data_IF_266207068492
#
_entry.id   IF_266207068492
#
_cell.length_a   1.000
_cell.length_b   1.000
_cell.length_c   1.000
_cell.angle_alpha   90.00
_cell.angle_beta   90.00
_cell.angle_gamma   90.00
#
_symmetry.space_group_name_H-M   'P 1'
#
loop_
_entity.id
_entity.type
_entity.pdbx_description
1 polymer ?
#
# COMPACT_ATOMS: atom_id res chain seq x y z
N UNK A 1 35.98 -21.63 16.92
CA UNK A 1 35.24 -20.24 17.21
C UNK A 1 34.36 -19.97 16.02
N UNK A 2 33.60 -19.68 15.53
CA UNK A 2 32.65 -19.69 14.14
C UNK A 2 32.38 -18.17 14.31
N UNK A 3 33.23 -17.38 13.42
CA UNK A 3 32.45 -16.06 13.29
C UNK A 3 31.15 -16.30 12.35
N UNK A 4 29.82 -16.10 12.75
CA UNK A 4 28.74 -15.88 12.83
C UNK A 4 29.29 -14.39 11.74
N UNK A 5 29.19 -14.74 10.32
CA UNK A 5 28.63 -13.46 9.26
C UNK A 5 27.57 -13.16 9.62
N UNK A 6 26.96 -12.08 9.98
CA UNK A 6 25.32 -11.79 10.50
C UNK A 6 25.17 -11.15 9.13
N UNK A 7 24.83 -12.01 8.30
CA UNK A 7 24.07 -11.62 6.79
C UNK A 7 23.17 -10.34 7.01
N UNK A 8 23.46 -9.30 6.34
CA UNK A 8 22.55 -8.09 6.62
C UNK A 8 21.80 -8.47 5.45
N UNK A 9 20.51 -8.78 6.08
CA UNK A 9 19.49 -8.57 4.88
C UNK A 9 18.47 -6.85 5.14
N UNK A 10 18.68 -6.66 3.26
CA UNK A 10 18.43 -5.46 3.33
C UNK A 10 16.68 -5.33 3.84
N UNK A 11 16.27 -4.17 4.37
CA UNK A 11 15.10 -3.84 5.20
C UNK A 11 13.86 -4.22 4.00
N UNK A 12 14.04 -3.91 2.68
CA UNK A 12 13.12 -4.20 1.85
C UNK A 12 12.65 -5.73 1.78
N UNK A 13 13.63 -6.93 2.22
CA UNK A 13 13.39 -7.98 2.14
C UNK A 13 12.62 -8.17 3.90
N UNK A 14 12.64 -7.48 4.39
CA UNK A 14 12.16 -7.78 6.03
C UNK A 14 10.49 -7.68 6.01
N UNK A 15 9.83 -6.40 4.97
CA UNK A 15 8.59 -5.83 4.59
C UNK A 15 7.42 -6.60 4.19
N UNK A 16 7.60 -7.79 5.08
CA UNK A 16 6.66 -8.53 4.12
C UNK A 16 5.12 -8.46 3.66
N UNK A 17 4.43 -7.37 4.50
CA UNK A 17 3.42 -6.67 3.88
C UNK A 17 3.50 -6.00 2.75
N UNK A 18 4.35 -4.99 2.37
CA UNK A 18 4.97 -4.65 1.31
C UNK A 18 5.09 -5.63 0.24
N UNK A 19 5.55 -6.83 0.00
CA UNK A 19 5.82 -7.70 -0.55
C UNK A 19 4.56 -8.43 -1.23
N UNK A 20 3.71 -8.46 -0.11
CA UNK A 20 2.57 -8.64 0.05
C UNK A 20 1.41 -7.87 -1.09
N UNK A 21 1.93 -6.77 -0.97
CA UNK A 21 1.03 -5.75 -1.89
C UNK A 21 1.43 -5.42 -2.54
N UNK A 22 3.09 -5.73 -3.24
CA UNK A 22 3.43 -5.82 -4.43
C UNK A 22 3.18 -6.83 -5.28
N UNK A 23 3.03 -7.84 -4.70
CA UNK A 23 2.60 -9.36 -5.42
C UNK A 23 0.60 -9.46 -5.87
N UNK A 24 0.15 -8.42 -5.44
CA UNK A 24 -1.03 -8.30 -6.01
C UNK A 24 -1.29 -7.92 -6.95
N UNK A 25 -0.36 -6.96 -7.80
CA UNK A 25 0.22 -6.20 -9.14
C UNK A 25 0.87 -7.12 -9.63
N UNK A 26 1.30 -8.20 -9.06
CA UNK A 26 2.33 -9.15 -10.00
C UNK A 26 3.86 -8.45 -10.07
N UNK A 27 4.16 -7.59 -9.07
CA UNK A 27 5.47 -7.25 -8.66
C UNK A 27 6.52 -8.56 -7.65
N UNK A 28 7.99 -8.53 -8.49
CA UNK A 28 8.20 -9.28 -7.55
C UNK A 28 9.29 -8.50 -6.36
N UNK A 29 9.20 -7.62 -6.59
CA UNK A 29 9.81 -6.11 -5.71
C UNK A 29 9.76 -4.96 -5.68
N UNK A 30 9.50 -4.17 -4.58
CA UNK A 30 9.44 -2.54 -4.74
C UNK A 30 10.00 -2.05 -5.72
N UNK A 31 11.45 -2.56 -6.08
CA UNK A 31 12.21 -1.68 -7.21
C UNK A 31 11.73 -1.79 -8.37
N UNK A 32 10.95 -3.22 -8.77
CA UNK A 32 10.56 -3.19 -10.19
C UNK A 32 8.79 -2.56 -10.30
N UNK A 33 8.22 -2.67 -9.26
CA UNK A 33 7.06 -1.53 -8.89
C UNK A 33 7.81 -0.03 -9.44
N UNK A 34 8.51 0.33 -9.12
CA UNK A 34 8.78 1.92 -8.72
C UNK A 34 9.07 2.60 -10.18
N UNK A 35 10.23 1.49 -10.67
CA UNK A 35 10.94 1.47 -11.99
C UNK A 35 9.44 1.56 -13.02
N UNK A 36 8.67 0.62 -12.97
CA UNK A 36 7.46 0.21 -14.23
C UNK A 36 6.47 1.52 -13.75
N UNK A 37 6.65 2.02 -12.65
CA UNK A 37 5.61 2.97 -12.36
C UNK A 37 6.06 4.44 -12.88
N UNK A 38 7.29 4.75 -12.70
CA UNK A 38 7.71 6.34 -12.49
C UNK A 38 7.61 7.10 -13.41
N UNK A 39 7.00 6.70 -14.71
CA UNK A 39 6.99 7.43 -15.96
C UNK A 39 5.50 7.11 -16.14
N UNK A 40 4.72 6.71 -15.37
CA UNK A 40 3.39 7.33 -15.68
C UNK A 40 2.73 8.20 -15.43
N UNK A 41 1.87 9.05 -16.23
CA UNK A 41 1.26 10.56 -15.76
C UNK A 41 0.72 10.44 -14.55
N UNK A 42 0.68 11.77 -14.06
CA UNK A 42 0.32 11.78 -12.59
C UNK A 42 -1.10 12.13 -12.43
N UNK A 43 -1.58 12.31 -13.77
CA UNK A 43 -2.81 12.78 -13.54
C UNK A 43 -4.40 11.71 -14.03
N UNK A 44 -5.51 12.28 -14.31
CA UNK A 44 -6.84 11.20 -14.98
C UNK A 44 -7.34 11.23 -16.44
N UNK A 45 -7.13 9.83 -16.92
CA UNK A 45 -7.74 9.87 -18.41
C UNK A 45 -8.67 10.62 -18.67
N UNK A 46 -9.18 10.43 -19.69
CA UNK A 46 -10.95 11.29 -19.99
C UNK A 46 -11.93 10.20 -19.59
N UNK A 47 -12.37 9.31 -19.27
CA UNK A 47 -13.11 8.43 -18.73
C UNK A 47 -12.88 8.80 -16.89
N UNK A 48 -12.16 9.11 -16.20
CA UNK A 48 -12.32 9.91 -15.67
C UNK A 48 -11.11 9.41 -13.95
N UNK A 49 -10.51 7.77 -14.48
CA UNK A 49 -9.73 7.14 -13.93
C UNK A 49 -8.68 7.61 -14.20
N UNK A 50 -7.55 7.33 -12.86
CA UNK A 50 -6.27 7.83 -12.81
C UNK A 50 -5.35 6.86 -14.26
N UNK A 51 -4.01 7.59 -14.72
CA UNK A 51 -3.71 6.97 -15.46
C UNK A 51 -2.65 5.67 -14.72
N UNK A 52 -2.09 5.82 -13.54
CA UNK A 52 -2.20 4.97 -12.31
C UNK A 52 -2.88 3.58 -12.55
N UNK A 53 -4.24 4.21 -12.59
CA UNK A 53 -5.07 2.45 -12.15
C UNK A 53 -4.99 1.74 -13.71
N UNK A 54 -5.27 2.41 -15.10
CA UNK A 54 -4.60 1.66 -16.07
C UNK A 54 -3.72 1.21 -16.42
N UNK A 55 -2.39 1.83 -15.52
CA UNK A 55 -1.40 1.43 -15.85
C UNK A 55 -1.44 -0.54 -15.27
N UNK A 56 -1.58 0.01 -13.75
CA UNK A 56 -1.61 -1.68 -13.24
C UNK A 56 -2.58 -2.34 -14.06
N UNK A 57 -3.80 -2.04 -14.20
CA UNK A 57 -4.91 -3.01 -14.65
C UNK A 57 -3.97 -3.77 -16.39
N UNK A 58 -3.47 -3.04 -16.89
CA UNK A 58 -2.59 -3.28 -18.26
C UNK A 58 -1.86 -4.97 -18.08
N UNK A 59 -1.44 -4.53 -16.33
CA UNK A 59 -0.51 -5.75 -16.01
C UNK A 59 -1.45 -7.49 -16.59
N UNK A 60 -2.93 -7.09 -16.42
CA UNK A 60 -3.64 -8.27 -16.85
C UNK A 60 -3.79 -9.82 -16.25
N UNK A 61 -3.70 -10.46 -16.46
CA UNK A 61 -3.34 -12.18 -15.11
C UNK A 61 -2.50 -12.19 -14.51
N UNK A 62 -1.67 -11.39 -14.23
CA UNK A 62 -0.72 -10.59 -13.11
C UNK A 62 -1.36 -10.11 -12.20
N UNK A 63 -2.63 -9.33 -12.02
CA UNK A 63 -2.96 -8.99 -10.97
C UNK A 63 -4.25 -9.32 -10.50
N UNK A 64 -4.15 -9.17 -9.25
CA UNK A 64 -4.60 -10.34 -8.12
C UNK A 64 -6.23 -9.42 -7.90
N UNK A 65 -6.41 -8.47 -7.49
CA UNK A 65 -6.77 -7.67 -7.79
C UNK A 65 -8.13 -7.47 -8.43
N UNK A 66 -9.84 -7.94 -8.27
CA UNK A 66 -10.81 -7.45 -9.75
C UNK A 66 -10.82 -6.30 -10.10
N UNK A 67 -10.90 -6.39 -11.81
CA UNK A 67 -10.67 -4.71 -12.11
C UNK A 67 -12.34 -4.12 -10.95
N UNK A 68 -12.98 -4.27 -10.89
CA UNK A 68 -13.90 -2.96 -10.22
C UNK A 68 -13.33 -2.79 -8.35
N UNK A 69 -12.81 -3.38 -8.38
CA UNK A 69 -12.69 -3.35 -6.64
C UNK A 69 -11.09 -2.29 -7.28
N UNK A 70 -10.17 -2.36 -7.87
CA UNK A 70 -9.20 -1.32 -8.67
C UNK A 70 -9.60 -0.17 -8.46
N UNK A 71 -11.06 -0.06 -9.29
CA UNK A 71 -11.51 1.07 -9.84
C UNK A 71 -12.34 2.44 -8.31
N UNK A 72 -13.12 1.25 -7.91
CA UNK A 72 -13.42 1.49 -5.85
C UNK A 72 -12.45 2.29 -5.35
N UNK A 73 -11.06 1.73 -5.29
CA UNK A 73 -9.69 2.79 -5.19
C UNK A 73 -9.19 3.01 -5.43
N UNK A 74 -9.52 3.74 -7.34
CA UNK A 74 -9.27 4.98 -7.55
C UNK A 74 -9.99 5.72 -7.14
N UNK A 75 -11.23 5.64 -7.32
CA UNK A 75 -12.68 6.41 -6.88
C UNK A 75 -12.60 7.04 -5.74
N UNK A 76 -12.49 6.00 -4.61
CA UNK A 76 -12.28 6.74 -3.07
C UNK A 76 -10.74 7.72 -3.07
N UNK A 77 -9.45 7.16 -3.88
CA UNK A 77 -8.44 8.15 -3.76
C UNK A 77 -8.87 9.78 -4.09
N UNK A 78 -9.42 10.04 -5.49
CA UNK A 78 -9.67 10.49 -6.08
C UNK A 78 -10.76 11.53 -5.51
N UNK A 79 -11.26 10.85 -4.55
CA UNK A 79 -12.51 11.76 -3.62
C UNK A 79 -11.72 12.38 -2.69
N UNK A 80 -10.86 11.35 -2.19
CA UNK A 80 -10.19 12.08 -1.10
C UNK A 80 -9.49 13.26 -1.12
N UNK A 81 -8.97 13.12 -2.65
CA UNK A 81 -7.52 14.27 -2.81
C UNK A 81 -8.57 15.27 -3.43
N UNK A 82 -9.67 15.06 -3.82
CA UNK A 82 -10.51 16.57 -4.09
C UNK A 82 -11.04 17.29 -2.93
N UNK A 83 -10.94 16.31 -1.32
CA UNK A 83 -11.31 16.94 -0.46
C UNK A 83 -10.30 17.91 -0.21
N UNK A 84 -8.88 17.41 -0.10
CA UNK A 84 -7.99 18.21 0.25
C UNK A 84 -7.75 19.53 -0.68
N UNK A 85 -8.18 19.21 -1.59
CA UNK A 85 -8.01 20.35 -2.92
C UNK A 85 -9.19 21.54 -2.67
N UNK A 86 -10.12 21.14 -2.10
CA UNK A 86 -11.46 21.84 -2.13
C UNK A 86 -10.87 23.43 -2.15
N UNK A 87 -10.33 23.56 -0.67
CA UNK A 87 -9.94 25.31 -0.70
C UNK A 87 -8.72 25.40 -0.54
N UNK A 88 -7.93 24.97 -2.08
CA UNK A 88 -6.31 25.10 -2.85
C UNK A 88 -6.96 26.14 -3.71
N UNK A 89 -5.93 26.95 -4.14
CA UNK A 89 -5.55 27.97 -4.73
C UNK A 89 -5.18 27.51 -6.01
N UNK A 90 -3.81 26.29 -5.79
CA UNK A 90 -2.92 25.36 -6.35
C UNK A 90 -3.49 23.94 -6.07
N UNK A 91 -4.10 23.12 -6.85
CA UNK A 91 -4.18 21.75 -6.39
C UNK A 91 -3.27 20.95 -6.65
N UNK A 92 -3.17 19.91 -5.45
CA UNK A 92 -2.25 19.16 -5.89
C UNK A 92 -2.29 17.88 -6.46
N UNK A 93 -1.49 17.16 -7.07
CA UNK A 93 -1.84 16.09 -7.93
C UNK A 93 -0.30 15.34 -7.31
N UNK A 94 -1.13 13.43 -7.08
CA UNK A 94 -0.45 13.38 -6.39
C UNK A 94 0.66 11.75 -7.41
N UNK A 95 2.46 12.42 -7.37
CA UNK A 95 3.17 11.73 -8.22
C UNK A 95 2.70 9.88 -8.32
N UNK A 96 3.29 9.09 -8.86
CA UNK A 96 3.34 8.04 -8.67
C UNK A 96 4.11 7.32 -7.43
N UNK A 97 4.76 7.57 -7.05
CA UNK A 97 4.99 6.78 -5.71
C UNK A 97 4.19 7.38 -3.90
N UNK A 98 3.62 8.51 -4.42
CA UNK A 98 2.30 9.15 -3.83
C UNK A 98 0.84 8.24 -3.77
N UNK A 99 0.41 8.21 -5.12
CA UNK A 99 -0.49 7.30 -5.69
C UNK A 99 -0.40 5.83 -4.95
N UNK A 100 1.14 5.13 -5.24
CA UNK A 100 0.88 4.17 -4.70
C UNK A 100 0.64 3.66 -2.93
N UNK A 101 1.35 4.96 -2.39
CA UNK A 101 1.59 4.48 -1.36
C UNK A 101 -0.01 4.52 -0.76
N UNK A 102 -0.67 5.53 -1.37
CA UNK A 102 -2.40 6.01 -0.84
C UNK A 102 -3.42 4.37 -1.70
N UNK A 103 -2.87 4.22 -2.68
CA UNK A 103 -3.56 2.79 -2.85
C UNK A 103 -3.12 1.34 -2.20
N UNK A 104 -1.83 1.76 -1.10
CA UNK A 104 -1.42 0.40 -0.33
C UNK A 104 -2.20 0.57 0.58
N UNK A 105 -2.45 1.82 0.80
CA UNK A 105 -3.12 2.39 2.34
C UNK A 105 -4.78 1.76 2.26
N UNK A 106 -5.44 2.00 1.00
CA UNK A 106 -6.79 1.80 0.77
C UNK A 106 -7.00 0.03 1.09
N UNK A 107 -6.54 -0.59 -0.13
CA UNK A 107 -6.14 -1.75 0.36
C UNK A 107 -6.11 -2.54 1.64
N UNK A 108 -5.19 -2.02 2.53
CA UNK A 108 -5.31 -2.37 3.70
C UNK A 108 -5.99 -2.31 4.70
N UNK A 109 -6.66 -0.96 4.49
CA UNK A 109 -7.38 -0.96 5.79
C UNK A 109 -9.38 -1.11 4.83
N UNK A 110 -9.17 -1.52 3.56
CA UNK A 110 -10.52 -2.37 3.12
C UNK A 110 -10.61 -4.11 3.51
N UNK A 111 -9.10 -4.48 3.49
CA UNK A 111 -9.09 -5.88 4.27
C UNK A 111 -8.97 -5.71 5.65
N UNK A 112 -8.53 -4.94 6.14
CA UNK A 112 -8.46 -4.62 7.65
C UNK A 112 -9.85 -4.67 8.41
N UNK A 113 -10.69 -3.27 8.15
CA UNK A 113 -11.74 -3.28 8.25
C UNK A 113 -13.04 -4.19 8.15
N UNK A 114 -13.16 -4.44 6.39
CA UNK A 114 -14.21 -4.98 5.97
C UNK A 114 -13.69 -6.80 5.62
N UNK A 115 -12.49 -7.17 5.80
CA UNK A 115 -12.21 -8.64 5.79
C UNK A 115 -10.88 -9.43 7.11
N UNK A 116 -11.14 -9.22 8.35
CA UNK A 116 -10.09 -9.24 8.72
C UNK A 116 -9.29 -10.57 8.82
N UNK A 117 -10.48 -11.71 9.18
CA UNK A 117 -9.87 -12.89 9.62
C UNK A 117 -9.54 -13.17 8.04
N UNK A 118 -9.75 -13.01 6.86
CA UNK A 118 -9.29 -13.10 5.32
C UNK A 118 -8.25 -12.76 4.99
N UNK A 119 -7.55 -11.85 5.61
CA UNK A 119 -6.56 -11.15 5.71
C UNK A 119 -5.53 -11.38 6.58
N UNK A 120 -5.57 -12.02 7.50
CA UNK A 120 -4.59 -12.14 8.52
C UNK A 120 -4.35 -13.64 8.01
N UNK A 121 -5.47 -14.42 6.80
CA UNK A 121 -5.05 -15.79 6.57
C UNK A 121 -4.11 -15.55 5.40
N UNK A 122 -4.56 -14.96 4.09
CA UNK A 122 -4.08 -14.95 3.15
C UNK A 122 -2.40 -14.02 3.64
N UNK A 123 -2.23 -13.03 4.12
CA UNK A 123 -1.06 -12.71 4.95
C UNK A 123 0.01 -13.78 5.16
N UNK A 124 -0.59 -14.86 6.44
CA UNK A 124 -0.25 -16.03 6.62
C UNK A 124 0.40 -16.84 5.79
N UNK A 125 -0.95 -17.10 5.05
CA UNK A 125 -0.13 -18.15 3.20
C UNK A 125 0.74 -17.49 2.57
N UNK A 126 0.71 -16.10 2.84
CA UNK A 126 2.25 -15.80 1.79
C UNK A 126 3.26 -15.76 2.48
N UNK A 127 3.27 -15.41 3.97
CA UNK A 127 4.74 -16.05 4.67
C UNK A 127 5.11 -17.53 4.40
N UNK A 128 4.02 -18.33 4.75
CA UNK A 128 4.42 -20.12 4.96
C UNK A 128 4.93 -19.96 2.98
N UNK A 129 4.42 -19.74 2.11
CA UNK A 129 5.07 -19.39 0.75
C UNK A 129 6.14 -19.13 0.91
N UNK A 130 6.18 -18.26 1.37
CA UNK A 130 7.87 -17.72 1.04
C UNK A 130 8.98 -18.14 1.76
N UNK A 131 8.54 -18.24 3.29
CA UNK A 131 9.40 -19.65 4.38
C UNK A 131 9.74 -20.94 3.86
N UNK A 132 8.57 -21.55 2.88
CA UNK A 132 9.19 -22.79 2.49
C UNK A 132 10.28 -22.48 1.12
N UNK A 133 10.33 -21.20 0.59
CA UNK A 133 11.35 -21.15 -0.36
C UNK A 133 12.72 -20.73 -0.32
N UNK A 134 12.74 -20.40 0.95
CA UNK A 134 14.25 -20.83 1.94
C UNK A 134 14.81 -21.67 2.00
N UNK A 135 16.18 -21.17 1.33
CA UNK A 135 17.05 -22.19 1.74
C UNK A 135 17.84 -22.10 2.78
N UNK A 136 17.14 -21.43 3.77
CA UNK A 136 17.91 -21.49 5.31
C UNK A 136 17.83 -19.58 5.37
N UNK A 137 18.31 -19.78 7.07
CA UNK A 137 18.27 -17.95 7.10
C UNK A 137 17.41 -18.06 8.12
N UNK A 138 16.71 -16.73 9.08
CA UNK A 138 15.67 -16.40 9.50
C UNK A 138 14.10 -16.69 9.09
N UNK A 139 13.43 -17.05 9.56
CA UNK A 139 12.18 -17.85 9.03
C UNK A 139 11.09 -16.28 9.30
N UNK A 140 10.08 -15.94 8.47
CA UNK A 140 9.20 -14.79 9.18
C UNK A 140 8.36 -15.21 9.68
N UNK A 141 7.96 -14.80 10.29
CA UNK A 141 7.23 -14.37 11.84
C UNK A 141 5.69 -14.57 11.17
N UNK A 142 4.63 -15.07 11.11
CA UNK A 142 3.32 -14.99 11.05
C UNK A 142 2.63 -13.50 11.40
N UNK A 143 1.74 -13.01 10.60
CA UNK A 143 0.99 -11.85 11.44
C UNK A 143 -0.12 -12.28 12.50
N UNK A 144 -0.02 -11.69 13.48
CA UNK A 144 -1.40 -11.39 14.67
C UNK A 144 -2.30 -10.89 14.15
N UNK A 145 -3.43 -10.44 14.77
CA UNK A 145 -4.50 -9.19 14.49
C UNK A 145 -3.72 -7.84 15.69
N UNK A 146 -2.62 -7.92 16.67
CA UNK A 146 -2.12 -6.94 16.86
C UNK A 146 -1.02 -6.33 15.91
N UNK A 147 -0.45 -6.65 15.12
CA UNK A 147 0.54 -6.42 14.15
C UNK A 147 -0.31 -5.83 12.84
N UNK A 148 -1.47 -6.17 12.87
CA UNK A 148 -2.25 -5.26 11.68
C UNK A 148 -2.69 -3.96 12.69
N UNK A 149 -2.85 -3.91 13.92
CA UNK A 149 -3.20 -2.20 14.59
C UNK A 149 -2.20 -0.98 14.02
N UNK A 150 -1.11 -1.83 13.43
CA UNK A 150 0.31 -0.57 13.20
C UNK A 150 0.37 -0.55 11.80
N UNK A 151 0.60 0.48 11.01
CA UNK A 151 0.74 1.22 9.75
C UNK A 151 2.01 2.04 9.70
N UNK A 152 3.32 1.65 9.01
CA UNK A 152 4.18 2.03 9.02
C UNK A 152 4.72 2.72 7.66
N UNK A 153 4.65 3.96 7.49
CA UNK A 153 5.13 4.76 6.02
C UNK A 153 6.98 5.07 6.12
N UNK A 154 7.82 4.32 4.98
CA UNK A 154 8.88 4.46 4.88
C UNK A 154 9.49 5.79 3.69
N UNK A 155 9.06 6.88 3.78
CA UNK A 155 9.37 8.22 2.72
C UNK A 155 10.41 9.24 2.99
N UNK A 156 11.06 9.28 1.81
CA UNK A 156 12.15 10.24 1.73
C UNK A 156 11.97 11.88 2.00
N UNK A 157 12.48 12.66 2.77
CA UNK A 157 12.50 14.07 3.14
C UNK A 157 11.95 15.05 2.25
N UNK A 158 10.93 15.53 1.80
CA UNK A 158 10.19 16.41 0.79
C UNK A 158 9.33 15.40 -0.30
N UNK A 159 9.36 13.95 0.08
CA UNK A 159 8.05 13.39 -0.75
C UNK A 159 6.38 13.55 -0.13
N UNK A 160 6.06 14.93 0.12
CA UNK A 160 4.92 14.61 0.69
C UNK A 160 4.15 14.01 1.50
N UNK A 161 5.00 13.51 2.78
CA UNK A 161 4.78 12.87 4.07
C UNK A 161 3.51 13.48 4.51
N UNK A 162 3.13 14.60 5.18
CA UNK A 162 1.37 15.39 5.43
C UNK A 162 0.98 14.92 4.54
N UNK A 163 1.45 15.47 2.89
CA UNK A 163 -0.11 15.05 2.40
C UNK A 163 -0.56 13.66 2.50
N UNK A 164 0.47 12.53 2.39
CA UNK A 164 0.19 11.31 2.53
C UNK A 164 -0.53 10.87 4.01
N UNK A 165 -0.31 11.40 4.98
CA UNK A 165 -0.83 11.29 6.62
C UNK A 165 -2.26 11.78 6.29
N UNK A 166 -2.27 13.08 5.64
CA UNK A 166 -4.08 13.75 5.62
C UNK A 166 -4.90 13.10 4.57
N UNK A 167 -4.36 12.03 3.73
CA UNK A 167 -5.13 11.20 2.56
C UNK A 167 -5.21 10.15 3.57
N UNK A 168 -4.32 9.29 4.08
CA UNK A 168 -4.65 8.57 5.20
C UNK A 168 -5.26 8.67 6.43
N UNK A 169 -5.88 10.02 7.17
CA UNK A 169 -7.00 10.32 7.73
C UNK A 169 -8.14 10.20 7.22
N UNK A 170 -8.24 10.51 5.89
CA UNK A 170 -9.78 10.38 4.92
C UNK A 170 -9.60 8.84 4.69
N UNK A 171 -9.01 8.24 4.20
CA UNK A 171 -9.42 7.07 3.95
C UNK A 171 -9.74 6.31 5.26
N UNK A 172 -9.19 6.45 6.40
CA UNK A 172 -9.42 5.57 8.04
C UNK A 172 -10.89 6.15 8.52
N UNK A 173 -10.97 7.47 8.24
CA UNK A 173 -12.48 7.49 8.26
C UNK A 173 -13.18 7.25 7.16
N UNK A 174 -12.97 6.78 6.00
CA UNK A 174 -13.87 6.11 5.05
C UNK A 174 -13.81 5.12 5.68
N UNK A 175 -13.44 3.77 6.29
CA UNK A 175 -13.17 2.55 6.23
C UNK A 175 -13.85 2.17 7.74
N UNK A 176 -13.71 3.35 8.62
CA UNK A 176 -13.87 3.04 10.11
C UNK A 176 -15.75 3.20 10.09
N UNK A 177 -16.02 2.39 10.87
CA UNK A 177 -17.25 2.68 11.31
C UNK A 177 -17.80 2.60 12.39
N UNK A 178 -16.49 2.80 13.16
CA UNK A 178 -17.09 2.55 14.53
C UNK A 178 -16.73 4.18 15.05
N UNK A 179 -17.39 4.24 16.30
CA UNK A 179 -17.23 5.75 17.41
C UNK A 179 -15.87 6.25 17.53
N UNK A 180 -15.05 7.34 17.04
CA UNK A 180 -13.72 7.61 17.94
C UNK A 180 -13.87 8.99 18.70
N UNK A 181 -13.48 8.51 19.75
CA UNK A 181 -13.25 9.60 20.34
C UNK A 181 -11.92 10.70 20.74
N UNK A 182 -11.00 10.07 20.15
CA UNK A 182 -10.06 10.92 19.92
C UNK A 182 -9.15 10.43 18.56
N UNK A 183 -8.61 11.60 17.78
CA UNK A 183 -7.71 10.97 16.54
C UNK A 183 -6.76 12.37 16.87
N UNK A 184 -4.71 11.71 17.26
CA UNK A 184 -4.15 12.12 17.75
C UNK A 184 -3.23 12.24 16.59
N UNK A 185 -2.90 13.84 15.69
CA UNK A 185 -1.93 13.53 14.69
C UNK A 185 -0.46 14.32 15.40
N UNK A 186 0.34 13.76 15.03
CA UNK A 186 1.84 14.26 15.98
C UNK A 186 2.66 13.83 14.62
N UNK A 187 2.97 15.82 14.23
CA UNK A 187 3.61 15.33 13.40
C UNK A 187 5.13 16.28 13.58
#
# INVERSE_FOLDING_TARGET
>A
MANGIQQYTKLENRLVLLSWLNNLFGYASNKELLNDCKNVADDYAGDGFSHMYHHLLSRGSKVKISEAKLAQYDENIKRHLQSINRNRKDPVILRYFQYLSVLYTEIFLDCYFNHPAEFIKTLNDFVDERNSRKAGGVLYERFTKDDLTKLAYWMATGSGKTLIMHLNYYQFLHYNKRSLDNILLIT
#
